data_IF_573725826018
#
_entry.id   IF_573725826018
#
_cell.length_a   1.000
_cell.length_b   1.000
_cell.length_c   1.000
_cell.angle_alpha   90.00
_cell.angle_beta   90.00
_cell.angle_gamma   90.00
#
_symmetry.space_group_name_H-M   'P 1'
#
loop_
_entity.id
_entity.type
_entity.pdbx_description
1 polymer ?
#
# COMPACT_ATOMS: atom_id res chain seq x y z
N UNK A 1 -0.69 -43.90 -19.66
CA UNK A 1 -1.34 -42.84 -20.31
C UNK A 1 -2.27 -42.28 -19.53
N UNK A 2 -2.68 -43.39 -18.00
CA UNK A 2 -3.69 -42.98 -17.33
C UNK A 2 -3.02 -41.76 -16.19
N UNK A 3 -1.87 -41.66 -16.14
CA UNK A 3 -1.13 -41.12 -15.04
C UNK A 3 -0.70 -39.31 -15.16
N UNK A 4 -0.64 -39.15 -17.01
CA UNK A 4 -0.59 -37.78 -17.33
C UNK A 4 -1.76 -36.71 -17.81
N UNK A 5 -3.07 -37.79 -17.43
CA UNK A 5 -4.30 -37.39 -18.05
C UNK A 5 -4.66 -36.77 -16.13
N UNK A 6 -4.26 -37.43 -15.11
CA UNK A 6 -4.62 -37.37 -13.58
C UNK A 6 -3.16 -35.43 -13.53
N UNK A 7 -2.28 -36.00 -13.71
CA UNK A 7 -1.24 -34.51 -13.48
C UNK A 7 -2.05 -33.34 -14.07
N UNK A 8 -2.66 -33.47 -15.76
CA UNK A 8 -3.50 -32.24 -16.37
C UNK A 8 -4.44 -31.98 -15.32
N UNK A 9 -4.99 -32.72 -14.72
CA UNK A 9 -6.33 -32.39 -14.02
C UNK A 9 -6.00 -31.96 -12.59
N UNK A 10 -5.52 -32.18 -12.09
CA UNK A 10 -4.52 -31.76 -10.77
C UNK A 10 -3.86 -30.30 -10.98
N UNK A 11 -3.56 -30.51 -12.46
CA UNK A 11 -2.99 -28.98 -12.64
C UNK A 11 -4.46 -27.74 -13.29
N UNK A 12 -5.40 -28.10 -13.98
CA UNK A 12 -6.33 -27.37 -13.69
C UNK A 12 -7.13 -27.04 -12.43
N UNK A 13 -7.32 -27.85 -11.79
CA UNK A 13 -7.78 -27.72 -10.11
C UNK A 13 -6.80 -26.52 -9.96
N UNK A 14 -5.46 -27.01 -9.90
CA UNK A 14 -5.03 -25.82 -9.26
C UNK A 14 -5.11 -24.57 -9.86
N UNK A 15 -5.16 -24.33 -11.60
CA UNK A 15 -5.28 -23.50 -11.67
C UNK A 15 -6.53 -22.36 -11.49
N UNK A 16 -7.50 -23.71 -11.35
CA UNK A 16 -9.29 -23.13 -11.52
C UNK A 16 -9.31 -22.50 -9.94
N UNK A 17 -8.53 -22.86 -9.12
CA UNK A 17 -8.65 -22.85 -7.72
C UNK A 17 -7.95 -21.61 -7.42
N UNK A 18 -6.92 -20.75 -8.06
CA UNK A 18 -6.13 -19.78 -8.22
C UNK A 18 -7.16 -18.89 -8.51
N UNK A 19 -7.86 -19.05 -9.42
CA UNK A 19 -9.04 -18.20 -10.33
C UNK A 19 -9.91 -17.29 -9.05
N UNK A 20 -10.64 -18.95 -8.39
CA UNK A 20 -11.98 -18.35 -7.36
C UNK A 20 -12.21 -17.70 -6.30
N UNK A 21 -10.78 -17.55 -5.72
CA UNK A 21 -10.46 -16.35 -4.64
C UNK A 21 -10.53 -15.34 -4.75
N UNK A 22 -11.19 -14.27 -5.83
CA UNK A 22 -11.19 -12.84 -5.35
C UNK A 22 -10.88 -12.31 -4.29
N UNK A 23 -10.03 -10.98 -4.34
CA UNK A 23 -9.63 -10.12 -2.42
C UNK A 23 -11.52 -9.56 -2.68
N UNK A 24 -12.41 -9.80 -1.41
CA UNK A 24 -13.22 -9.04 -1.07
C UNK A 24 -12.61 -7.43 -1.00
N UNK A 25 -13.69 -6.53 -1.59
CA UNK A 25 -13.38 -5.39 -0.85
C UNK A 25 -13.30 -4.47 -0.10
N UNK A 26 -14.22 -5.71 1.31
CA UNK A 26 -13.54 -5.27 2.66
C UNK A 26 -11.71 -5.82 3.15
N UNK A 27 -11.48 -6.85 2.49
CA UNK A 27 -10.04 -7.37 2.63
C UNK A 27 -9.05 -6.41 2.02
N UNK A 28 -9.62 -5.71 1.03
CA UNK A 28 -8.76 -5.01 -0.14
C UNK A 28 -8.78 -3.32 0.71
N UNK A 29 -9.94 -3.05 1.23
CA UNK A 29 -9.82 -1.68 2.39
C UNK A 29 -8.77 -2.04 3.52
N UNK A 30 -9.26 -3.21 4.08
CA UNK A 30 -8.81 -3.23 5.33
C UNK A 30 -6.87 -3.44 5.07
N UNK A 31 -6.33 -3.97 4.15
CA UNK A 31 -4.95 -4.13 3.80
C UNK A 31 -4.29 -2.24 3.38
N UNK A 32 -5.35 -1.80 2.19
CA UNK A 32 -4.98 -0.51 2.63
C UNK A 32 -4.94 0.52 3.32
N UNK A 33 -6.16 0.45 4.17
CA UNK A 33 -6.19 1.63 5.72
C UNK A 33 -5.03 1.32 6.41
N UNK A 34 -4.87 -0.10 6.71
CA UNK A 34 -4.09 -0.13 7.74
C UNK A 34 -2.52 -0.02 6.80
N UNK A 35 -2.06 -0.24 5.97
CA UNK A 35 -0.42 0.18 4.96
C UNK A 35 -0.75 1.43 5.30
N UNK A 36 -1.89 2.69 4.67
CA UNK A 36 -1.96 4.19 5.01
C UNK A 36 -1.70 4.28 6.75
N UNK A 37 -2.29 3.80 7.29
CA UNK A 37 -1.84 4.26 8.88
C UNK A 37 -0.26 3.82 9.13
N UNK A 38 0.20 3.10 8.80
CA UNK A 38 1.64 3.02 8.87
C UNK A 38 2.62 4.23 8.20
N UNK A 39 2.36 4.36 7.27
CA UNK A 39 3.03 5.23 6.65
C UNK A 39 2.94 6.66 6.64
N UNK A 40 1.66 7.07 7.17
CA UNK A 40 0.95 8.16 7.59
C UNK A 40 1.43 8.43 8.88
N UNK A 41 1.58 7.29 9.85
CA UNK A 41 2.22 7.72 11.60
C UNK A 41 3.62 7.99 11.17
N UNK A 42 4.70 7.23 10.20
CA UNK A 42 5.92 7.39 9.75
C UNK A 42 6.47 8.86 8.89
N UNK A 43 5.36 9.24 8.19
CA UNK A 43 5.47 10.44 7.63
C UNK A 43 5.64 12.01 8.81
N UNK A 44 4.67 11.37 9.83
CA UNK A 44 4.13 12.47 10.82
C UNK A 44 5.77 12.46 11.76
N UNK A 45 6.58 11.30 11.91
CA UNK A 45 7.41 11.22 12.74
C UNK A 45 8.86 11.58 11.80
N UNK A 46 8.87 11.45 10.80
CA UNK A 46 9.28 12.35 9.44
C UNK A 46 9.25 14.11 10.08
N UNK A 47 7.92 14.13 9.91
CA UNK A 47 8.12 15.76 9.73
C UNK A 47 8.52 16.17 11.29
N UNK A 48 8.27 15.78 12.77
CA UNK A 48 8.97 16.34 13.73
C UNK A 48 10.35 16.49 13.20
N UNK A 49 10.92 15.13 12.77
CA UNK A 49 12.78 15.25 12.58
C UNK A 49 12.90 16.93 11.69
N UNK A 50 12.27 16.88 10.75
CA UNK A 50 12.34 17.93 9.66
C UNK A 50 12.56 19.10 11.10
N UNK A 51 11.00 19.51 11.54
CA UNK A 51 10.73 20.63 12.21
C UNK A 51 11.67 20.82 13.24
N UNK A 52 12.05 19.85 14.01
CA UNK A 52 13.68 19.99 15.06
C UNK A 52 15.12 20.47 14.07
N UNK A 53 14.95 19.95 13.34
CA UNK A 53 16.12 20.65 12.09
C UNK A 53 15.83 22.19 12.16
N UNK A 54 14.82 22.90 12.71
CA UNK A 54 14.60 24.05 12.24
C UNK A 54 14.14 24.24 11.03
N UNK A 55 13.43 23.61 9.90
CA UNK A 55 12.83 23.39 9.19
C UNK A 55 11.08 23.21 8.79
N UNK A 56 10.24 24.05 9.25
CA UNK A 56 8.94 24.20 10.08
C UNK A 56 8.16 23.52 8.04
N UNK A 57 7.46 22.54 8.60
CA UNK A 57 7.03 22.01 7.28
C UNK A 57 5.55 22.60 7.00
N UNK A 58 5.37 23.27 6.47
CA UNK A 58 3.94 24.11 5.54
C UNK A 58 3.33 23.06 5.35
N UNK A 59 1.63 23.74 5.46
CA UNK A 59 0.52 22.68 4.83
C UNK A 59 0.72 21.69 3.59
N UNK A 60 1.02 23.12 2.48
CA UNK A 60 1.12 22.35 1.15
C UNK A 60 2.23 20.81 1.30
N UNK A 61 3.75 21.06 1.95
CA UNK A 61 4.60 20.25 2.03
C UNK A 61 4.16 19.03 2.43
N UNK A 62 3.10 19.08 3.53
CA UNK A 62 2.03 18.40 4.60
C UNK A 62 1.60 17.43 3.43
N UNK A 63 0.76 18.27 2.93
CA UNK A 63 -0.10 17.51 1.76
C UNK A 63 0.79 16.81 0.62
N UNK A 64 1.75 17.09 0.08
CA UNK A 64 2.52 16.54 -0.63
C UNK A 64 3.68 15.28 0.15
N UNK A 65 3.93 14.99 1.38
CA UNK A 65 4.56 13.92 1.73
C UNK A 65 3.36 12.61 2.31
N UNK A 66 2.25 13.38 2.19
CA UNK A 66 0.72 12.19 2.68
C UNK A 66 0.45 11.88 1.16
N UNK A 67 0.63 12.87 0.43
CA UNK A 67 0.44 12.28 -1.15
C UNK A 67 1.61 11.04 -1.71
N UNK A 68 2.71 11.25 -1.32
CA UNK A 68 3.54 9.95 -1.52
C UNK A 68 3.49 8.65 -1.21
N UNK A 69 2.80 8.62 0.18
CA UNK A 69 2.28 7.43 0.75
C UNK A 69 1.39 7.27 0.15
N UNK A 70 0.15 7.91 -0.64
CA UNK A 70 -1.11 7.89 -1.18
C UNK A 70 -0.47 6.92 -2.87
N UNK A 71 0.21 7.78 -3.55
CA UNK A 71 0.56 7.64 -4.59
C UNK A 71 1.37 6.30 -4.76
N UNK A 72 2.39 5.45 -3.62
CA UNK A 72 2.62 4.34 -3.29
C UNK A 72 1.76 2.81 -3.37
N UNK A 73 0.83 3.01 -2.77
CA UNK A 73 -0.33 2.18 -2.74
C UNK A 73 -0.97 2.30 -4.34
N UNK A 74 -1.47 3.36 -4.56
CA UNK A 74 -2.08 3.06 -5.76
C UNK A 74 -1.34 2.52 -6.84
N UNK A 75 0.16 3.32 -7.18
CA UNK A 75 0.60 2.89 -7.82
C UNK A 75 0.89 0.72 -7.81
N UNK A 76 1.21 0.43 -6.74
CA UNK A 76 1.50 -1.27 -6.65
C UNK A 76 -0.11 -1.94 -5.60
N UNK A 77 -1.00 -1.31 -6.53
CA UNK A 77 -2.24 -1.79 -5.09
C UNK A 77 -2.59 -3.21 -5.41
N UNK A 78 -2.49 -3.61 -6.73
CA UNK A 78 -3.20 -4.90 -7.57
C UNK A 78 -1.75 -5.85 -7.02
N UNK A 79 -0.64 -5.36 -7.15
CA UNK A 79 0.42 -6.60 -6.81
C UNK A 79 0.75 -6.29 -5.39
N UNK A 80 0.22 -5.45 -4.50
CA UNK A 80 0.27 -6.12 -3.11
C UNK A 80 -1.17 -6.97 -2.83
N UNK A 81 -2.29 -6.93 -3.27
CA UNK A 81 -3.49 -7.71 -2.74
C UNK A 81 -3.22 -9.00 -3.22
N UNK A 82 -2.27 -9.29 -4.90
CA UNK A 82 -2.27 -10.51 -5.00
C UNK A 82 -0.86 -11.11 -4.23
N UNK A 83 -0.41 -10.12 -3.42
CA UNK A 83 1.12 -10.79 -3.03
C UNK A 83 0.56 -11.12 -1.71
N UNK A 84 -0.46 -10.07 -1.21
CA UNK A 84 -1.02 -10.26 0.34
C UNK A 84 -2.11 -11.63 0.27
N UNK A 85 -2.93 -12.31 -0.58
CA UNK A 85 -4.16 -13.25 -0.68
C UNK A 85 -2.73 -14.35 -1.03
N UNK A 86 -1.51 -14.51 -1.52
CA UNK A 86 -0.58 -15.54 -1.83
C UNK A 86 0.30 -15.95 -0.47
N UNK A 87 1.09 -14.83 0.36
CA UNK A 87 1.51 -14.99 1.45
C UNK A 87 0.86 -15.46 2.67
N UNK A 88 -0.90 -15.30 2.33
CA UNK A 88 -1.98 -15.26 3.65
C UNK A 88 -2.16 -16.89 3.53
N UNK A 89 -2.35 -17.49 1.84
CA UNK A 89 -2.80 -18.98 1.90
C UNK A 89 -1.20 -19.93 1.69
N UNK A 90 -0.55 -19.23 1.80
CA UNK A 90 0.75 -20.39 2.02
C UNK A 90 0.92 -20.50 3.48
N UNK A 91 0.68 -19.38 4.29
CA UNK A 91 0.39 -19.87 5.42
C UNK A 91 -0.48 -20.37 6.27
N UNK A 92 -1.17 -20.97 5.34
CA UNK A 92 -2.72 -21.83 5.85
C UNK A 92 -3.40 -20.74 6.75
N UNK A 93 -3.43 -19.59 5.97
CA UNK A 93 -4.29 -18.64 7.05
C UNK A 93 -5.45 -18.69 6.02
N UNK A 94 -7.27 -17.87 6.68
CA UNK A 94 -7.88 -17.67 6.00
C UNK A 94 -8.17 -16.34 5.64
N UNK A 95 -8.40 -15.78 3.61
CA UNK A 95 -8.51 -14.78 3.54
C UNK A 95 -9.78 -13.76 3.93
N UNK A 96 -9.29 -13.08 5.09
CA UNK A 96 -9.93 -12.41 6.28
C UNK A 96 -9.52 -11.16 6.36
N UNK A 97 -10.05 -10.05 7.10
CA UNK A 97 -9.63 -8.54 7.09
C UNK A 97 -8.50 -8.29 8.00
N UNK A 98 -8.78 -9.05 9.49
CA UNK A 98 -7.51 -9.21 10.27
C UNK A 98 -5.96 -9.77 9.55
N UNK A 99 -6.06 -10.81 8.82
CA UNK A 99 -4.89 -11.05 7.60
C UNK A 99 -4.47 -9.98 6.72
N UNK A 100 -5.36 -9.79 5.98
CA UNK A 100 -5.14 -8.39 4.88
C UNK A 100 -4.52 -7.17 5.97
N UNK A 101 -5.21 -6.82 7.01
CA UNK A 101 -4.75 -5.57 7.71
C UNK A 101 -3.36 -5.88 7.90
N UNK A 102 -2.80 -7.29 8.09
CA UNK A 102 -1.34 -7.08 9.01
C UNK A 102 -0.48 -7.19 7.82
N UNK A 103 -0.90 -7.50 6.75
CA UNK A 103 -0.29 -7.50 5.52
C UNK A 103 -0.20 -6.03 5.21
N UNK A 104 -0.88 -5.20 5.22
CA UNK A 104 -1.15 -3.87 5.21
C UNK A 104 0.40 -3.30 5.81
N UNK A 105 0.09 -3.37 7.12
CA UNK A 105 1.23 -2.90 8.03
C UNK A 105 2.31 -3.54 7.39
N UNK A 106 3.46 -4.60 7.15
CA UNK A 106 4.05 -5.25 6.59
C UNK A 106 4.34 -4.96 5.22
N UNK A 107 3.58 -4.12 4.64
CA UNK A 107 3.71 -3.58 2.83
C UNK A 107 3.94 -2.47 3.12
N UNK A 108 3.24 -1.28 4.44
CA UNK A 108 3.59 0.01 4.70
C UNK A 108 5.19 -0.05 5.08
N UNK A 109 5.70 -1.17 6.08
CA UNK A 109 7.00 -1.35 6.94
C UNK A 109 7.78 -1.58 5.69
N UNK A 110 7.59 -2.23 4.50
CA UNK A 110 8.58 -2.42 3.55
C UNK A 110 8.64 -1.30 2.56
N UNK A 111 7.60 -0.49 2.26
CA UNK A 111 7.78 0.59 1.39
C UNK A 111 7.95 2.19 2.18
N UNK A 112 8.34 1.93 3.11
CA UNK A 112 8.58 3.33 3.80
C UNK A 112 9.83 3.48 3.52
N UNK A 113 10.67 2.59 3.07
CA UNK A 113 12.12 3.42 2.46
C UNK A 113 11.85 4.36 1.31
N UNK A 114 11.47 3.70 0.16
CA UNK A 114 11.22 4.17 -0.99
C UNK A 114 10.51 5.00 -1.00
N UNK A 115 9.25 5.71 -0.03
CA UNK A 115 8.33 6.26 0.13
C UNK A 115 9.49 8.37 0.81
N UNK A 116 10.08 7.19 1.61
CA UNK A 116 10.94 8.16 2.72
C UNK A 116 12.46 9.17 1.68
N UNK A 117 12.92 8.14 0.44
CA UNK A 117 13.89 9.00 -0.21
C UNK A 117 12.85 10.10 -0.89
N UNK A 118 11.87 9.81 -1.25
CA UNK A 118 10.69 10.97 -2.20
C UNK A 118 10.73 12.11 -1.22
N UNK A 119 10.25 11.48 -0.08
CA UNK A 119 10.34 12.86 1.36
C UNK A 119 11.44 13.65 1.16
N UNK A 120 12.09 13.13 1.61
CA UNK A 120 14.02 13.43 1.75
C UNK A 120 14.45 14.41 0.50
N UNK A 121 13.85 13.86 -0.91
CA UNK A 121 13.76 14.62 -1.95
C UNK A 121 13.10 15.84 -1.62
N UNK A 122 11.61 15.84 -1.41
CA UNK A 122 11.09 17.28 -1.43
C UNK A 122 11.43 18.23 -0.46
N UNK A 123 11.75 17.67 0.69
CA UNK A 123 12.42 18.74 1.77
C UNK A 123 13.83 19.58 1.15
N UNK A 124 14.60 18.96 0.77
CA UNK A 124 16.18 19.30 0.02
C UNK A 124 16.06 20.35 -0.48
N UNK A 125 15.19 20.36 -1.93
CA UNK A 125 14.86 21.40 -2.83
C UNK A 125 13.68 22.48 -2.63
N UNK A 126 12.73 22.32 -2.06
CA UNK A 126 11.98 23.38 -2.01
C UNK A 126 11.51 23.95 -0.98
N UNK A 127 11.98 25.33 -0.55
CA UNK A 127 11.58 25.97 0.54
C UNK A 127 10.00 26.79 0.29
N UNK A 128 9.63 27.08 -0.78
CA UNK A 128 8.39 27.42 -1.60
C UNK A 128 7.76 26.66 -2.43
N UNK A 129 7.47 25.68 -1.69
CA UNK A 129 7.25 24.20 -2.32
C UNK A 129 4.82 24.12 -2.45
N UNK A 130 4.19 24.02 -3.90
CA UNK A 130 3.28 24.15 -3.83
C UNK A 130 2.34 22.63 -4.33
N UNK A 131 1.55 22.25 -3.61
CA UNK A 131 0.67 21.01 -3.63
C UNK A 131 -0.05 20.88 -4.69
N UNK A 132 0.60 19.85 -5.79
CA UNK A 132 -0.64 20.03 -7.09
C UNK A 132 -2.22 19.50 -6.24
N UNK A 133 -2.74 20.02 -7.66
CA UNK A 133 -4.22 19.58 -7.44
C UNK A 133 -4.40 18.47 -7.30
N UNK A 134 -3.69 17.11 -7.94
CA UNK A 134 -3.74 15.53 -7.76
C UNK A 134 -3.80 15.37 -6.43
N UNK A 135 -2.63 16.19 -6.02
CA UNK A 135 -2.06 15.85 -4.10
C UNK A 135 -3.15 16.08 -3.32
N UNK A 136 -3.85 17.10 -3.61
CA UNK A 136 -4.98 17.74 -2.76
C UNK A 136 -6.17 16.54 -3.46
N UNK A 137 -6.28 16.31 -4.28
CA UNK A 137 -7.76 15.41 -4.10
C UNK A 137 -7.32 14.08 -3.73
N UNK A 138 -6.04 13.27 -4.16
CA UNK A 138 -6.11 12.30 -3.58
C UNK A 138 -6.05 12.50 -1.67
N UNK A 139 -4.83 13.11 -1.43
CA UNK A 139 -4.89 13.18 -0.11
C UNK A 139 -6.60 13.40 0.69
N UNK A 140 -7.54 14.02 -0.04
CA UNK A 140 -8.57 13.79 0.61
C UNK A 140 -9.27 12.57 0.25
N UNK A 141 -9.47 11.60 -0.61
CA UNK A 141 -10.02 10.90 -0.44
C UNK A 141 -10.06 9.53 0.79
N UNK A 142 -11.15 9.00 1.06
CA UNK A 142 -10.88 7.69 2.00
C UNK A 142 -9.79 6.73 1.58
N UNK A 143 -9.31 6.45 2.48
CA UNK A 143 -8.26 5.79 1.81
C UNK A 143 -8.63 4.48 1.92
N UNK A 144 -9.89 3.83 1.91
CA UNK A 144 -10.28 2.96 0.88
C UNK A 144 -11.39 2.58 0.17
N UNK A 145 -11.31 4.13 -0.48
CA UNK A 145 -11.95 4.31 -2.22
C UNK A 145 -10.45 4.88 -2.95
N UNK A 146 -9.15 4.34 -2.56
CA UNK A 146 -8.29 4.65 -2.94
C UNK A 146 -7.89 3.94 -4.50
N UNK A 147 -7.79 4.08 -5.51
CA UNK A 147 -7.59 3.13 -7.04
C UNK A 147 -6.85 2.58 -7.08
N UNK A 148 -7.04 0.64 -7.25
CA UNK A 148 -6.36 0.16 -7.44
C UNK A 148 -5.78 -0.01 -9.10
N UNK A 149 -4.74 0.88 -9.37
CA UNK A 149 -4.25 1.01 -10.90
C UNK A 149 -3.62 -0.71 -10.82
#
# INVERSE_FOLDING_TARGET
MRSLVLLCVLLMAICAADKKTSVSKENEAAMKVAMMKFLDMKAGVFKEIIEDMGYPITPPQWTTLLYYNRERLIEFCRSFLALSKKIILLGGNKLNKANFARMGRILGWKSQWAVRQRQWGMVRVSRRHTSTAIAKRIVAMKVADLPCN
#
